data_IF_268922269063
#
_entry.id   IF_268922269063
#
_cell.length_a   1.000
_cell.length_b   1.000
_cell.length_c   1.000
_cell.angle_alpha   90.00
_cell.angle_beta   90.00
_cell.angle_gamma   90.00
#
_symmetry.space_group_name_H-M   'P 1'
#
loop_
_entity.id
_entity.type
_entity.pdbx_description
1 polymer ?
#
# COMPACT_ATOMS: atom_id res chain seq x y z
N UNK A 1 43.13 -26.88 -30.10
CA UNK A 1 41.52 -27.13 -29.46
C UNK A 1 41.65 -27.50 -28.31
N UNK A 2 42.32 -28.01 -27.62
CA UNK A 2 42.23 -28.75 -26.18
C UNK A 2 41.86 -27.10 -25.42
N UNK A 3 42.74 -26.24 -25.27
CA UNK A 3 42.90 -24.74 -24.96
C UNK A 3 41.35 -23.75 -25.04
N UNK A 4 40.89 -24.46 -26.30
CA UNK A 4 39.90 -23.39 -26.96
C UNK A 4 38.69 -23.96 -25.81
N UNK A 5 38.48 -25.14 -26.33
CA UNK A 5 36.88 -26.34 -25.41
C UNK A 5 37.34 -25.72 -23.85
N UNK A 6 38.81 -25.49 -23.34
CA UNK A 6 38.67 -25.02 -22.08
C UNK A 6 38.26 -24.16 -21.49
N UNK A 7 39.06 -22.76 -22.54
CA UNK A 7 38.47 -21.76 -22.10
C UNK A 7 36.57 -21.72 -22.60
N UNK A 8 36.18 -22.23 -23.51
CA UNK A 8 34.72 -22.17 -23.25
C UNK A 8 33.81 -22.78 -22.49
N UNK A 9 34.34 -24.00 -21.54
CA UNK A 9 34.17 -24.37 -20.15
C UNK A 9 34.10 -23.25 -19.39
N UNK A 10 34.76 -22.77 -19.21
CA UNK A 10 35.59 -21.80 -17.99
C UNK A 10 34.04 -20.65 -18.27
N UNK A 11 33.85 -20.19 -19.37
CA UNK A 11 32.95 -19.30 -20.01
C UNK A 11 30.98 -19.85 -19.64
N UNK A 12 30.99 -20.93 -19.66
CA UNK A 12 29.64 -21.47 -19.65
C UNK A 12 29.50 -21.55 -17.71
N UNK A 13 30.57 -22.46 -16.97
CA UNK A 13 30.50 -21.93 -15.93
C UNK A 13 30.37 -20.73 -15.10
N UNK A 14 30.99 -19.70 -15.48
CA UNK A 14 30.71 -18.25 -15.39
C UNK A 14 29.61 -17.94 -15.28
N UNK A 15 28.97 -17.60 -16.76
CA UNK A 15 27.74 -17.45 -16.98
C UNK A 15 26.15 -18.52 -16.26
N UNK A 16 26.61 -19.57 -15.66
CA UNK A 16 25.99 -20.22 -15.07
C UNK A 16 25.95 -19.58 -13.38
N UNK A 17 27.07 -19.33 -12.66
CA UNK A 17 27.51 -18.72 -11.54
C UNK A 17 26.61 -17.04 -11.63
N UNK A 18 26.65 -16.24 -12.70
CA UNK A 18 26.22 -15.13 -12.74
C UNK A 18 24.58 -15.32 -13.04
N UNK A 19 24.10 -16.00 -13.50
CA UNK A 19 22.83 -16.41 -13.63
C UNK A 19 21.71 -16.62 -12.51
N UNK A 20 22.42 -17.73 -11.69
CA UNK A 20 22.34 -18.39 -10.00
C UNK A 20 22.18 -17.10 -9.14
N UNK A 21 23.36 -15.96 -9.72
CA UNK A 21 23.24 -15.41 -8.31
C UNK A 21 22.44 -13.68 -8.68
N UNK A 22 21.70 -14.02 -9.68
CA UNK A 22 20.82 -12.40 -10.76
C UNK A 22 19.74 -13.45 -9.77
N UNK A 23 19.34 -14.56 -10.09
CA UNK A 23 17.71 -14.96 -10.17
C UNK A 23 18.16 -14.94 -8.53
N UNK A 24 18.75 -14.91 -7.88
CA UNK A 24 18.75 -14.82 -6.35
C UNK A 24 18.33 -13.47 -5.39
N UNK A 25 18.86 -12.65 -6.68
CA UNK A 25 19.38 -11.48 -6.08
C UNK A 25 17.46 -10.75 -6.73
N UNK A 26 16.71 -11.10 -7.70
CA UNK A 26 15.53 -11.05 -8.22
C UNK A 26 14.53 -11.82 -7.36
N UNK A 27 14.72 -12.96 -7.02
CA UNK A 27 13.99 -13.71 -5.59
C UNK A 27 14.01 -12.91 -4.38
N UNK A 28 15.15 -11.97 -3.80
CA UNK A 28 15.26 -11.43 -2.33
C UNK A 28 14.54 -10.02 -2.73
N UNK A 29 14.58 -9.11 -4.13
CA UNK A 29 13.91 -8.17 -4.39
C UNK A 29 12.29 -8.28 -4.36
N UNK A 30 11.76 -9.31 -4.86
CA UNK A 30 11.00 -10.01 -4.85
C UNK A 30 9.83 -10.02 -3.48
N UNK A 31 10.26 -10.89 -2.66
CA UNK A 31 10.88 -10.99 -0.91
C UNK A 31 10.78 -9.31 -0.35
N UNK A 32 11.14 -8.54 -0.60
CA UNK A 32 11.25 -7.24 -0.01
C UNK A 32 9.75 -6.49 -0.48
N UNK A 33 9.78 -7.07 -1.40
CA UNK A 33 7.78 -6.02 -1.86
C UNK A 33 7.05 -6.61 -1.37
N UNK A 34 7.13 -8.13 -0.97
CA UNK A 34 5.97 -8.85 -0.59
C UNK A 34 5.79 -8.72 1.06
N UNK A 35 6.80 -8.05 2.08
CA UNK A 35 7.47 -7.79 3.29
C UNK A 35 6.99 -6.47 3.23
N UNK A 36 7.28 -5.44 2.36
CA UNK A 36 7.18 -4.33 2.65
C UNK A 36 5.52 -3.86 2.46
N UNK A 37 4.31 -4.78 1.73
CA UNK A 37 3.54 -4.83 1.43
C UNK A 37 2.68 -5.44 2.56
N UNK A 38 3.15 -6.42 3.23
CA UNK A 38 2.83 -6.71 4.65
C UNK A 38 2.65 -5.94 6.03
N UNK A 39 3.84 -4.67 5.84
CA UNK A 39 3.59 -4.00 6.80
C UNK A 39 2.67 -3.11 6.59
N UNK A 40 2.04 -2.67 5.26
CA UNK A 40 0.88 -1.84 5.32
C UNK A 40 -0.08 -2.41 5.62
N UNK A 41 -0.29 -3.79 5.31
CA UNK A 41 -1.30 -4.50 5.43
C UNK A 41 -1.63 -4.60 6.72
N UNK A 42 -0.71 -4.68 7.98
CA UNK A 42 -0.95 -4.51 9.29
C UNK A 42 -1.33 -3.20 9.60
N UNK A 43 -1.20 -2.07 8.98
CA UNK A 43 -2.00 -0.67 9.55
C UNK A 43 -3.02 -0.68 8.77
N UNK A 44 -3.39 -1.45 7.91
CA UNK A 44 -4.83 -1.18 7.02
C UNK A 44 -5.95 -2.09 8.08
N UNK A 45 -4.98 -3.46 8.37
CA UNK A 45 -6.26 -3.86 9.42
C UNK A 45 -6.29 -3.25 10.47
N UNK A 46 -5.45 -2.73 11.37
CA UNK A 46 -5.55 -1.52 12.65
C UNK A 46 -6.47 -0.93 12.77
N UNK A 47 -6.44 -0.61 11.51
CA UNK A 47 -7.50 0.59 11.33
C UNK A 47 -8.51 0.36 10.99
N UNK A 48 -8.83 -0.99 10.26
CA UNK A 48 -10.18 -1.20 10.10
C UNK A 48 -10.51 -1.83 11.32
N UNK A 49 -9.92 -2.35 12.61
CA UNK A 49 -10.06 -2.53 13.54
C UNK A 49 -10.52 -1.23 15.04
N UNK A 50 -10.43 -0.33 14.28
CA UNK A 50 -10.72 1.05 15.05
C UNK A 50 -12.56 1.44 14.76
N UNK A 51 -12.77 1.02 13.69
CA UNK A 51 -14.02 1.93 13.14
C UNK A 51 -14.59 1.11 13.95
N UNK A 52 -15.18 0.12 14.00
CA UNK A 52 -16.56 -0.29 15.24
C UNK A 52 -16.66 0.35 16.19
N UNK A 53 -15.53 0.59 17.09
CA UNK A 53 -15.74 1.16 18.38
C UNK A 53 -15.97 3.02 17.80
N UNK A 54 -15.42 3.53 17.12
CA UNK A 54 -15.64 5.00 16.50
C UNK A 54 -17.42 5.16 15.53
N UNK A 55 -17.41 3.93 15.09
CA UNK A 55 -18.42 3.89 14.73
C UNK A 55 -20.47 4.19 16.01
N UNK A 56 -19.56 2.94 16.71
CA UNK A 56 -20.50 2.49 17.99
C UNK A 56 -20.38 4.31 18.58
N UNK A 57 -19.59 5.07 19.34
CA UNK A 57 -19.28 6.10 19.87
C UNK A 57 -20.09 6.86 19.35
N UNK A 58 -19.63 6.76 17.93
CA UNK A 58 -20.59 8.19 17.42
C UNK A 58 -22.03 8.68 17.35
N UNK A 59 -22.87 6.56 17.56
CA UNK A 59 -24.41 6.84 17.64
C UNK A 59 -24.71 7.05 18.54
N UNK A 60 -23.71 7.11 20.00
CA UNK A 60 -24.55 7.20 21.18
C UNK A 60 -24.42 9.27 21.17
N UNK A 61 -24.01 9.42 20.20
CA UNK A 61 -23.90 11.15 20.34
C UNK A 61 -24.85 11.82 19.22
N UNK A 62 -24.65 11.12 17.60
CA UNK A 62 -25.44 11.77 16.67
C UNK A 62 -26.01 10.52 15.94
N UNK A 63 -26.89 10.20 16.42
CA UNK A 63 -27.64 9.43 15.83
C UNK A 63 -28.76 9.12 14.82
N UNK A 64 -28.89 10.53 14.23
CA UNK A 64 -29.42 11.11 12.55
C UNK A 64 -28.24 11.01 11.16
N UNK A 65 -27.05 10.66 12.08
CA UNK A 65 -26.37 10.78 11.21
C UNK A 65 -25.76 9.40 10.08
N UNK A 66 -26.90 9.09 10.20
CA UNK A 66 -27.41 7.37 9.56
C UNK A 66 -26.32 7.09 8.02
N UNK A 67 -26.35 8.39 7.34
CA UNK A 67 -26.01 8.62 6.60
C UNK A 67 -23.85 8.21 6.22
N UNK A 68 -23.41 8.94 6.66
CA UNK A 68 -21.83 9.07 7.16
C UNK A 68 -21.68 7.77 8.37
N UNK A 69 -22.34 7.43 8.75
CA UNK A 69 -22.29 6.30 9.64
C UNK A 69 -22.32 4.86 8.97
N UNK A 70 -23.39 4.77 7.67
CA UNK A 70 -23.32 4.13 6.46
C UNK A 70 -22.08 4.34 5.78
N UNK A 71 -21.79 4.98 5.04
CA UNK A 71 -20.30 5.21 4.39
C UNK A 71 -19.31 5.04 5.01
N UNK A 72 -18.81 5.37 6.35
CA UNK A 72 -17.65 5.22 7.10
C UNK A 72 -18.17 2.74 7.09
N UNK A 73 -18.78 2.81 7.08
CA UNK A 73 -19.32 0.98 7.38
C UNK A 73 -19.31 0.72 5.92
N UNK A 74 -19.89 0.45 4.90
CA UNK A 74 -19.27 0.47 3.34
C UNK A 74 -17.97 0.55 3.11
N UNK A 75 -16.95 1.74 3.19
CA UNK A 75 -15.76 2.03 3.33
C UNK A 75 -14.90 0.91 3.49
N UNK A 76 -15.27 0.79 4.86
CA UNK A 76 -14.28 -0.24 5.63
C UNK A 76 -14.75 -1.82 5.02
N UNK A 77 -16.01 -1.83 4.84
CA UNK A 77 -16.08 -3.54 3.80
C UNK A 77 -15.27 -3.50 2.93
N UNK A 78 -15.24 -2.75 2.21
CA UNK A 78 -14.64 -2.56 1.04
C UNK A 78 -13.30 -3.11 0.85
N UNK A 79 -12.45 -2.07 1.74
CA UNK A 79 -11.04 -2.39 2.49
C UNK A 79 -11.11 -4.06 3.42
N UNK A 80 -11.93 -4.38 3.66
CA UNK A 80 -11.62 -5.51 4.16
C UNK A 80 -12.13 -6.63 2.88
N UNK A 81 -12.78 -6.78 2.24
CA UNK A 81 -13.49 -7.25 1.02
C UNK A 81 -12.69 -7.33 -0.50
N UNK A 82 -11.02 -6.64 -0.66
CA UNK A 82 -10.38 -5.93 -1.43
C UNK A 82 -9.49 -7.08 -2.03
N UNK A 83 -9.47 -7.73 -2.85
CA UNK A 83 -8.53 -8.83 -3.14
C UNK A 83 -7.53 -8.52 -3.67
N UNK A 84 -6.89 -7.54 -3.80
CA UNK A 84 -5.58 -7.43 -4.38
C UNK A 84 -4.89 -5.51 -3.21
N UNK A 85 -3.54 -6.00 -3.41
CA UNK A 85 -2.93 -4.27 -2.88
C UNK A 85 -3.19 -3.40 -3.35
N UNK A 86 -3.29 -3.10 -5.06
CA UNK A 86 -3.83 -2.17 -5.43
C UNK A 86 -5.62 -2.03 -4.65
N UNK A 87 -6.49 -2.97 -5.13
CA UNK A 87 -7.88 -2.36 -4.77
C UNK A 87 -8.11 -2.38 -3.37
N UNK A 88 -6.97 -3.03 -2.01
CA UNK A 88 -7.12 -2.45 -1.15
C UNK A 88 -6.85 -1.21 -0.46
N UNK A 89 -6.40 -0.64 -0.97
CA UNK A 89 -5.14 0.79 -0.98
C UNK A 89 -6.63 1.80 -1.40
N UNK A 90 -6.98 1.86 -2.46
CA UNK A 90 -7.98 2.25 -3.36
C UNK A 90 -9.35 2.76 -2.48
N UNK A 91 -9.82 1.46 -2.06
CA UNK A 91 -10.51 1.03 -0.87
C UNK A 91 -10.10 2.42 0.37
N UNK A 92 -9.44 2.13 0.83
CA UNK A 92 -8.79 2.78 1.89
C UNK A 92 -8.24 3.95 1.99
N UNK A 93 -8.43 4.39 0.98
CA UNK A 93 -8.40 5.82 0.33
C UNK A 93 -10.29 6.78 0.33
N UNK A 94 -10.78 5.77 0.02
CA UNK A 94 -12.36 6.32 0.34
C UNK A 94 -12.74 6.39 1.65
N UNK A 95 -12.51 5.24 2.72
CA UNK A 95 -12.46 4.81 3.81
C UNK A 95 -11.80 6.13 4.79
N UNK A 96 -10.60 6.36 3.98
CA UNK A 96 -10.00 8.15 4.60
C UNK A 96 -10.74 9.36 4.50
N UNK A 97 -11.91 9.19 3.07
CA UNK A 97 -12.75 9.99 2.53
C UNK A 97 -13.79 10.14 3.79
N UNK A 98 -14.66 9.78 4.27
CA UNK A 98 -15.71 8.52 4.67
C UNK A 98 -15.30 9.20 6.47
N UNK A 99 -13.99 8.95 6.90
CA UNK A 99 -13.78 9.43 8.08
C UNK A 99 -13.58 10.67 8.61
N UNK A 100 -12.91 11.12 7.01
CA UNK A 100 -13.15 13.01 7.32
C UNK A 100 -14.25 13.76 7.57
N UNK A 101 -15.47 12.88 6.63
CA UNK A 101 -16.84 13.68 6.78
C UNK A 101 -17.44 13.42 8.15
N UNK A 102 -16.88 12.37 8.50
CA UNK A 102 -17.24 11.73 10.16
C UNK A 102 -16.81 12.78 10.74
N UNK A 103 -15.56 12.84 10.81
CA UNK A 103 -15.38 13.83 11.56
C UNK A 103 -15.24 15.65 11.49
N UNK A 104 -15.54 15.94 10.34
CA UNK A 104 -16.64 16.79 10.16
C UNK A 104 -17.44 17.01 10.82
N UNK A 105 -18.51 16.21 10.69
CA UNK A 105 -19.63 16.00 11.32
C UNK A 105 -19.80 15.92 12.46
N UNK A 106 -19.10 15.42 13.83
CA UNK A 106 -18.50 15.72 15.21
C UNK A 106 -17.91 17.01 15.36
N UNK A 107 -17.85 17.59 14.95
CA UNK A 107 -17.78 18.88 15.53
C UNK A 107 -18.58 20.07 15.08
N UNK A 108 -19.99 19.23 14.75
CA UNK A 108 -21.80 19.71 15.50
C UNK A 108 -22.06 19.28 16.37
N UNK A 109 -21.28 18.61 16.92
CA UNK A 109 -21.69 17.81 18.52
C UNK A 109 -20.29 17.72 19.43
N UNK A 110 -20.95 19.01 20.60
CA UNK A 110 -19.89 19.48 21.19
C UNK A 110 -19.78 18.37 22.41
N UNK A 111 -20.62 17.37 22.85
CA UNK A 111 -20.91 16.24 24.13
C UNK A 111 -19.84 15.13 23.40
N UNK A 112 -20.16 14.73 22.09
CA UNK A 112 -19.09 13.82 21.38
C UNK A 112 -17.57 14.07 21.00
N UNK A 113 -17.28 15.45 20.77
CA UNK A 113 -16.43 16.18 20.86
C UNK A 113 -15.17 15.92 22.05
N UNK A 114 -15.81 16.17 23.13
CA UNK A 114 -15.24 16.20 24.41
C UNK A 114 -15.40 14.83 24.87
N UNK A 115 -15.96 13.89 24.39
CA UNK A 115 -15.92 12.55 24.60
C UNK A 115 -14.35 12.11 24.69
N UNK A 116 -14.14 11.42 25.99
CA UNK A 116 -12.45 11.41 25.83
C UNK A 116 -12.07 9.76 24.96
N UNK A 117 -13.12 8.33 24.91
CA UNK A 117 -12.75 7.51 23.89
C UNK A 117 -12.98 7.96 22.57
N UNK A 118 -13.80 9.21 22.28
CA UNK A 118 -13.72 9.70 20.86
C UNK A 118 -12.68 10.35 19.91
N UNK A 119 -11.72 11.04 21.31
CA UNK A 119 -10.59 12.32 20.82
C UNK A 119 -9.60 10.91 20.71
N UNK A 120 -9.49 9.59 21.46
CA UNK A 120 -8.55 8.37 21.59
C UNK A 120 -8.45 7.85 20.03
N UNK A 121 -9.74 7.67 19.87
CA UNK A 121 -9.96 7.22 18.71
C UNK A 121 -9.84 7.99 17.36
N UNK A 122 -10.25 9.12 17.40
CA UNK A 122 -9.61 10.27 16.66
C UNK A 122 -8.16 10.28 16.18
N UNK A 123 -7.46 10.48 17.78
CA UNK A 123 -5.59 10.44 17.88
C UNK A 123 -4.85 9.14 16.93
N UNK A 124 -5.77 8.05 17.78
CA UNK A 124 -5.01 6.61 16.80
C UNK A 124 -5.52 6.15 15.15
N UNK A 125 -6.53 6.95 14.83
CA UNK A 125 -6.72 6.68 13.30
C UNK A 125 -5.94 7.44 12.91
N UNK A 126 -5.81 9.08 13.67
CA UNK A 126 -5.09 9.83 12.50
C UNK A 126 -3.20 9.04 12.34
N UNK A 127 -2.61 8.65 13.89
CA UNK A 127 -1.31 8.43 13.85
C UNK A 127 -1.46 6.90 12.70
N UNK A 128 -2.47 6.41 12.41
CA UNK A 128 -2.59 4.92 12.02
C UNK A 128 -2.34 5.50 10.45
N UNK A 129 -3.10 6.79 10.23
CA UNK A 129 -2.86 7.30 8.44
C UNK A 129 -1.73 7.70 7.81
N UNK A 130 -1.40 8.51 9.12
CA UNK A 130 0.44 8.93 9.02
C UNK A 130 1.21 7.46 8.69
N UNK A 131 1.30 6.56 9.74
CA UNK A 131 1.95 5.16 9.16
C UNK A 131 1.54 4.41 8.02
N UNK A 132 0.29 4.22 7.38
CA UNK A 132 -0.41 3.97 6.16
C UNK A 132 0.48 4.79 4.74
N UNK A 133 0.34 6.32 4.69
CA UNK A 133 1.33 7.01 3.86
C UNK A 133 2.73 7.01 4.05
N UNK A 134 3.08 6.71 4.98
CA UNK A 134 4.88 6.19 4.90
C UNK A 134 5.11 5.00 4.20
N UNK A 135 4.20 3.73 4.89
CA UNK A 135 4.55 3.00 4.45
C UNK A 135 4.00 2.17 2.75
N UNK A 136 3.18 3.06 2.62
CA UNK A 136 3.13 3.05 1.17
C UNK A 136 3.90 4.24 0.15
N UNK A 137 4.28 4.89 0.52
CA UNK A 137 6.28 5.33 0.23
C UNK A 137 7.09 4.22 -0.05
N UNK A 138 7.00 3.75 1.38
CA UNK A 138 8.39 2.67 1.47
C UNK A 138 8.13 1.79 0.45
N UNK A 139 6.91 1.26 0.24
CA UNK A 139 6.28 -0.05 -0.56
C UNK A 139 6.86 0.59 -1.70
N UNK A 140 6.29 1.74 -2.45
CA UNK A 140 6.41 2.61 -3.93
C UNK A 140 8.04 2.23 -4.54
N UNK A 141 8.91 2.64 -3.46
CA UNK A 141 10.29 2.72 -3.49
C UNK A 141 10.99 1.29 -3.61
N UNK A 142 10.53 0.32 -2.96
CA UNK A 142 10.82 -1.12 -3.01
C UNK A 142 10.22 -1.99 -4.49
N UNK A 143 8.68 -1.04 -4.83
CA UNK A 143 8.42 -1.83 -5.92
C UNK A 143 9.47 -1.14 -7.35
N UNK A 144 9.35 -0.10 -7.12
CA UNK A 144 10.61 0.67 -8.24
C UNK A 144 11.76 -0.07 -8.66
N UNK A 145 12.14 -0.41 -7.30
CA UNK A 145 13.77 -1.25 -7.18
C UNK A 145 13.46 -2.30 -7.73
N UNK A 146 12.62 -3.01 -7.87
CA UNK A 146 12.59 -4.53 -7.63
C UNK A 146 12.12 -4.37 -9.75
N UNK A 147 10.96 -3.90 -9.88
CA UNK A 147 10.79 -3.70 -11.38
C UNK A 147 11.66 -3.07 -12.24
N UNK A 148 12.87 -1.83 -11.37
CA UNK A 148 14.25 -1.66 -12.52
C UNK A 148 15.10 -3.07 -12.64
N UNK A 149 15.04 -3.62 -11.43
CA UNK A 149 15.93 -4.68 -11.54
C UNK A 149 15.19 -5.81 -12.96
N UNK A 150 13.93 -6.04 -12.96
CA UNK A 150 13.47 -7.27 -14.05
C UNK A 150 13.70 -6.63 -15.04
N UNK A 151 13.69 -5.44 -15.14
CA UNK A 151 13.69 -4.27 -16.51
C UNK A 151 14.47 -4.48 -17.23
N UNK A 152 15.91 -4.16 -16.48
CA UNK A 152 17.07 -3.52 -17.06
C UNK A 152 18.31 -4.98 -17.25
N UNK A 153 19.00 -4.95 -18.40
CA UNK A 153 19.82 -5.66 -18.67
C UNK A 153 20.86 -5.63 -17.77
N UNK A 154 21.17 -7.01 -17.03
CA UNK A 154 20.71 -8.10 -17.68
C UNK A 154 20.09 -8.89 -16.84
N UNK A 155 19.37 -8.29 -15.90
CA UNK A 155 18.06 -8.82 -15.32
C UNK A 155 17.01 -8.99 -16.08
N UNK A 156 16.54 -8.59 -17.25
CA UNK A 156 15.87 -8.80 -17.88
C UNK A 156 15.78 -10.29 -18.84
N UNK A 157 16.41 -10.60 -18.72
CA UNK A 157 16.60 -11.91 -19.79
C UNK A 157 16.21 -12.73 -18.33
N UNK A 158 16.76 -12.69 -17.27
CA UNK A 158 16.58 -13.92 -16.06
C UNK A 158 15.29 -13.53 -15.55
N UNK A 159 14.85 -12.27 -15.64
CA UNK A 159 12.83 -12.15 -15.88
C UNK A 159 12.54 -12.98 -16.25
N UNK A 160 12.89 -12.93 -17.71
CA UNK A 160 11.71 -13.80 -18.65
C UNK A 160 11.96 -15.02 -18.49
N UNK A 161 13.37 -15.58 -18.24
CA UNK A 161 13.35 -17.31 -18.48
C UNK A 161 12.33 -17.75 -17.17
N UNK A 162 12.56 -16.62 -16.38
CA UNK A 162 11.64 -17.22 -14.47
C UNK A 162 10.45 -17.19 -14.83
N UNK A 163 9.88 -16.03 -15.51
CA UNK A 163 8.29 -15.15 -15.26
C UNK A 163 8.52 -14.32 -13.75
N UNK A 164 9.17 -13.67 -13.78
CA UNK A 164 8.87 -12.95 -12.93
C UNK A 164 8.68 -11.28 -13.68
N UNK A 165 7.38 -11.01 -12.90
CA UNK A 165 6.39 -10.83 -13.43
C UNK A 165 6.19 -9.19 -12.72
N UNK A 166 5.90 -7.89 -13.49
CA UNK A 166 5.62 -5.98 -12.87
C UNK A 166 5.25 -6.31 -11.63
N UNK A 167 5.15 -5.44 -10.21
CA UNK A 167 4.81 -5.37 -9.36
C UNK A 167 3.80 -3.64 -9.26
N UNK A 168 3.03 -3.59 -9.14
CA UNK A 168 2.11 -2.42 -9.52
C UNK A 168 2.47 -1.30 -8.54
N UNK A 169 2.76 -0.22 -8.06
CA UNK A 169 3.26 0.56 -7.15
C UNK A 169 1.91 1.30 -6.91
N UNK A 170 1.57 2.02 -5.78
CA UNK A 170 0.24 3.35 -5.55
C UNK A 170 1.20 4.29 -6.17
N UNK A 171 -0.05 4.16 -7.01
CA UNK A 171 -0.46 6.04 -8.01
C UNK A 171 -0.56 7.39 -6.69
N UNK A 172 0.43 8.10 -6.39
CA UNK A 172 -0.14 9.27 -6.00
C UNK A 172 -0.70 10.05 -6.07
N UNK A 173 -2.15 10.00 -6.71
CA UNK A 173 -3.00 10.67 -7.37
C UNK A 173 -2.95 10.95 -8.90
N UNK A 174 -3.56 10.18 -9.49
CA UNK A 174 -4.09 10.58 -10.77
C UNK A 174 -4.91 11.76 -10.29
N UNK A 175 -5.66 12.79 -9.20
CA UNK A 175 -5.72 13.84 -9.08
C UNK A 175 -4.95 14.88 -8.49
N UNK A 176 -3.28 14.40 -8.92
CA UNK A 176 -2.13 15.62 -8.76
C UNK A 176 -1.48 15.89 -9.98
N UNK A 177 -2.37 14.62 -10.78
CA UNK A 177 -1.55 14.95 -12.43
C UNK A 177 -2.20 16.60 -13.25
N UNK A 178 -3.52 16.71 -12.46
CA UNK A 178 -4.04 17.65 -13.16
C UNK A 178 -3.73 19.27 -12.59
N UNK A 179 -2.42 19.45 -13.00
CA UNK A 179 -1.90 20.97 -12.84
C UNK A 179 -3.00 22.11 -12.31
N UNK A 180 -2.80 22.78 -11.75
CA UNK A 180 -3.94 23.62 -11.37
C UNK A 180 -3.92 24.35 -12.47
N UNK A 181 -5.28 24.93 -13.29
CA UNK A 181 -5.12 25.96 -14.24
C UNK A 181 -5.06 27.30 -13.62
N UNK A 182 -4.25 27.74 -13.86
CA UNK A 182 -4.10 29.51 -13.36
C UNK A 182 -4.83 30.00 -14.37
N UNK A 183 -5.93 30.49 -14.49
CA UNK A 183 -6.21 31.72 -15.03
C UNK A 183 -5.84 33.19 -14.50
N UNK A 184 -5.29 33.83 -15.51
CA UNK A 184 -5.18 35.21 -14.86
C UNK A 184 -6.82 36.26 -15.56
#
# INVERSE_FOLDING_TARGET
MEIVLIVLVIIVIVLAIALVVMYNNLVQLRNRVDNAWAQVDVQLQRRLDLIPNLVETVKGYASHENATLTQVTEARSAVSNAASPLARMQADSMLTNALKSLFAVAEAYPDLKANSNFQQLQTELSATEDKISYMRQSYNDVVMIYNNAIQTFPGVVVAGLFHFGKRESFDANAAAEEAPKVSF
#
